data_IF_164754331791
#
_entry.id   IF_164754331791
#
_cell.length_a   1.000
_cell.length_b   1.000
_cell.length_c   1.000
_cell.angle_alpha   90.00
_cell.angle_beta   90.00
_cell.angle_gamma   90.00
#
_symmetry.space_group_name_H-M   'P 1'
#
loop_
_entity.id
_entity.type
_entity.pdbx_description
1 polymer ?
#
# COMPACT_ATOMS: atom_id res chain seq x y z
N UNK A 1 -6.94 1.84 -13.59
CA UNK A 1 -5.96 1.38 -12.95
C UNK A 1 -5.20 0.50 -13.16
N UNK A 2 -4.43 0.24 -12.91
CA UNK A 2 -3.25 -1.08 -13.52
C UNK A 2 -3.62 -2.54 -12.91
N UNK A 3 -3.88 -3.65 -13.64
CA UNK A 3 -4.17 -4.64 -12.83
C UNK A 3 -3.47 -5.59 -11.92
N UNK A 4 -3.55 -6.60 -11.30
CA UNK A 4 -2.92 -6.87 -10.24
C UNK A 4 -1.72 -7.88 -11.09
N UNK A 5 -0.41 -8.24 -11.00
CA UNK A 5 0.56 -9.05 -11.71
C UNK A 5 0.22 -10.11 -11.78
N UNK A 6 -0.78 -11.07 -10.24
CA UNK A 6 -0.04 -12.61 -10.27
C UNK A 6 -2.19 -12.26 -9.62
N UNK A 7 -2.87 -12.56 -10.74
CA UNK A 7 -4.56 -13.07 -10.85
C UNK A 7 -4.67 -14.76 -11.39
N UNK A 8 -5.13 -14.97 -10.84
CA UNK A 8 -5.77 -16.80 -10.98
C UNK A 8 -4.38 -17.54 -10.74
N UNK A 9 -3.56 -16.84 -9.66
CA UNK A 9 -2.65 -17.61 -9.41
C UNK A 9 -2.57 -18.20 -7.92
N UNK A 10 -2.21 -19.67 -8.06
CA UNK A 10 -2.87 -20.98 -7.14
C UNK A 10 -1.87 -20.62 -5.88
N UNK A 11 -0.82 -20.06 -5.88
CA UNK A 11 0.70 -20.32 -5.19
C UNK A 11 1.04 -18.45 -5.18
N UNK A 12 1.59 -18.32 -3.37
CA UNK A 12 1.95 -17.06 -3.84
C UNK A 12 3.09 -16.93 -4.43
N UNK A 13 3.65 -15.76 -4.62
CA UNK A 13 4.31 -15.24 -5.33
C UNK A 13 5.72 -15.12 -4.77
N UNK A 14 6.83 -15.99 -5.49
CA UNK A 14 8.12 -15.95 -5.27
C UNK A 14 9.18 -14.78 -5.47
N UNK A 15 9.98 -14.66 -4.78
CA UNK A 15 10.87 -13.64 -4.70
C UNK A 15 11.27 -13.32 -6.29
N UNK A 16 11.57 -14.06 -7.18
CA UNK A 16 12.15 -13.99 -8.68
C UNK A 16 10.57 -13.55 -9.30
N UNK A 17 9.08 -14.03 -9.45
CA UNK A 17 8.47 -13.63 -9.82
C UNK A 17 8.32 -12.30 -9.74
N UNK A 18 7.96 -11.55 -8.37
CA UNK A 18 7.68 -10.35 -8.17
C UNK A 18 9.09 -9.47 -8.25
N UNK A 19 10.00 -9.61 -8.44
CA UNK A 19 10.89 -9.06 -9.50
C UNK A 19 11.04 -9.24 -11.13
N UNK A 20 10.37 -9.68 -11.14
CA UNK A 20 10.05 -9.71 -12.80
C UNK A 20 8.82 -8.89 -13.07
N UNK A 21 7.78 -9.25 -12.23
CA UNK A 21 7.02 -8.23 -12.62
C UNK A 21 7.19 -6.82 -12.20
N UNK A 22 7.60 -6.52 -10.82
CA UNK A 22 7.92 -4.79 -10.84
C UNK A 22 9.08 -4.24 -11.61
N UNK A 23 9.88 -4.88 -11.72
CA UNK A 23 10.86 -4.28 -12.69
C UNK A 23 11.57 -3.53 -11.55
N UNK A 24 11.83 -1.64 -12.51
CA UNK A 24 12.45 -1.21 -11.83
C UNK A 24 11.62 -0.55 -10.31
N UNK A 25 10.73 -1.20 -10.18
CA UNK A 25 9.60 -0.68 -9.15
C UNK A 25 10.04 -1.73 -7.60
N UNK A 26 10.92 -2.86 -7.91
CA UNK A 26 11.35 -3.86 -6.84
C UNK A 26 12.05 -3.28 -5.65
N UNK A 27 12.86 -2.03 -5.93
CA UNK A 27 13.38 -1.16 -5.03
C UNK A 27 12.97 -0.50 -3.94
N UNK A 28 12.02 0.21 -4.96
CA UNK A 28 10.98 1.44 -4.38
C UNK A 28 10.34 0.07 -2.87
N UNK A 29 9.79 -1.52 -3.35
CA UNK A 29 9.00 -2.32 -2.89
C UNK A 29 9.76 -2.48 -1.59
N UNK A 30 11.52 -2.77 -2.04
CA UNK A 30 12.31 -2.90 -0.63
C UNK A 30 12.60 -1.94 0.38
N UNK A 31 12.42 -0.65 -0.03
CA UNK A 31 12.91 0.17 0.42
C UNK A 31 11.36 0.60 1.17
N UNK A 32 10.00 0.86 0.80
CA UNK A 32 9.14 0.68 1.68
C UNK A 32 8.67 -0.28 2.65
N UNK A 33 8.92 -1.58 2.61
CA UNK A 33 9.13 -2.26 3.19
C UNK A 33 10.07 -1.91 4.83
N UNK A 34 11.08 -2.05 4.53
CA UNK A 34 12.27 -1.60 4.88
C UNK A 34 11.85 -0.21 5.94
N UNK A 35 11.71 0.34 5.45
CA UNK A 35 10.87 1.77 5.87
C UNK A 35 9.99 1.64 7.18
N UNK A 36 9.14 0.41 6.46
CA UNK A 36 7.58 0.51 7.77
C UNK A 36 8.22 -0.67 8.77
N UNK A 37 9.07 -1.30 8.72
CA UNK A 37 9.55 -2.55 9.81
C UNK A 37 10.73 -1.27 10.47
N UNK A 38 11.23 -0.92 10.16
CA UNK A 38 12.17 -0.03 11.20
C UNK A 38 11.61 1.17 11.55
N UNK A 39 10.63 2.27 11.16
CA UNK A 39 10.16 3.16 11.45
C UNK A 39 8.90 3.29 12.26
N UNK A 40 8.18 2.24 11.80
CA UNK A 40 6.62 2.32 11.99
C UNK A 40 6.50 1.04 12.99
N UNK A 41 7.55 0.21 12.86
CA UNK A 41 7.12 -1.53 13.83
C UNK A 41 6.19 -2.53 12.79
N UNK A 42 5.82 -2.14 11.90
CA UNK A 42 5.14 -3.05 11.06
C UNK A 42 5.81 -3.83 10.47
N UNK A 43 6.36 -5.25 10.81
CA UNK A 43 7.44 -6.35 10.52
C UNK A 43 6.63 -7.55 10.33
N UNK A 44 5.26 -7.51 10.32
CA UNK A 44 4.48 -8.73 10.10
C UNK A 44 3.98 -8.56 8.91
N UNK A 45 4.67 -9.38 7.78
CA UNK A 45 4.21 -9.66 6.24
C UNK A 45 3.77 -10.86 5.78
N UNK A 46 2.59 -10.47 5.12
CA UNK A 46 1.50 -11.57 4.31
C UNK A 46 1.01 -11.34 3.46
N UNK A 47 0.68 -12.57 2.89
CA UNK A 47 0.54 -12.55 1.31
C UNK A 47 -0.63 -13.36 1.18
N UNK A 48 -1.99 -12.51 0.66
CA UNK A 48 -2.94 -12.87 0.24
C UNK A 48 -3.87 -12.94 -0.90
N UNK A 49 -4.65 -13.90 -0.70
CA UNK A 49 -5.55 -13.86 -2.58
C UNK A 49 -6.87 -13.82 -2.28
N UNK A 50 -7.28 -12.85 -1.97
CA UNK A 50 -8.88 -12.19 -2.10
C UNK A 50 -9.64 -13.54 -2.33
N UNK A 51 -9.42 -13.33 -3.69
CA UNK A 51 -10.08 -13.69 -5.09
C UNK A 51 -9.02 -14.10 -6.18
N UNK A 52 -9.36 -14.76 -7.19
CA UNK A 52 -8.80 -15.05 -8.28
C UNK A 52 -8.46 -14.35 -9.16
N UNK A 53 -9.39 -13.22 -9.07
CA UNK A 53 -9.63 -12.04 -9.71
C UNK A 53 -9.01 -10.68 -9.66
N UNK A 54 -8.65 -11.29 -7.84
CA UNK A 54 -8.15 -9.39 -7.28
C UNK A 54 -6.68 -9.89 -7.48
N UNK A 55 -5.93 -11.44 -7.41
CA UNK A 55 -4.81 -11.33 -7.34
C UNK A 55 -4.31 -11.21 -5.90
N UNK A 56 -2.99 -11.82 -5.86
CA UNK A 56 -1.93 -11.66 -4.34
C UNK A 56 -1.71 -10.18 -4.02
N UNK A 57 -2.14 -10.01 -2.92
CA UNK A 57 -1.51 -8.76 -1.99
C UNK A 57 -0.42 -9.22 -1.10
N UNK A 58 0.41 -8.35 -0.61
CA UNK A 58 1.12 -8.28 0.89
C UNK A 58 0.29 -7.19 1.65
N UNK A 59 0.07 -8.56 2.88
CA UNK A 59 -0.28 -7.45 3.79
C UNK A 59 0.55 -7.28 5.15
N UNK A 60 1.08 -5.74 4.94
CA UNK A 60 1.69 -5.01 6.03
C UNK A 60 1.41 -4.84 7.05
N UNK A 61 1.75 -5.29 8.77
CA UNK A 61 0.96 -5.28 9.80
C UNK A 61 1.94 -4.99 10.89
N UNK A 62 1.18 -4.45 11.43
CA UNK A 62 1.81 -3.99 13.03
C UNK A 62 0.72 -4.80 14.23
N UNK A 63 1.93 -5.88 14.56
CA UNK A 63 0.85 -6.90 15.25
C UNK A 63 -0.57 -7.22 14.43
N UNK A 64 -1.82 -7.41 15.23
CA UNK A 64 -2.56 -7.72 14.09
C UNK A 64 -3.66 -6.31 13.27
N UNK A 65 -2.49 -5.09 13.68
CA UNK A 65 -2.95 -4.33 12.57
C UNK A 65 -2.77 -4.29 11.37
N UNK A 66 -3.40 -4.09 10.45
CA UNK A 66 -3.15 -4.02 9.37
C UNK A 66 -2.97 -2.36 8.84
N UNK A 67 -1.47 -1.58 8.24
CA UNK A 67 -1.13 -0.67 7.93
C UNK A 67 -1.22 -0.82 6.33
N UNK A 68 -1.05 -1.32 5.45
CA UNK A 68 -0.72 -0.98 4.10
C UNK A 68 -1.18 -2.58 3.63
N UNK A 69 -1.77 -2.78 2.48
CA UNK A 69 -1.60 -3.46 1.24
C UNK A 69 -0.99 -3.05 0.40
N UNK A 70 -0.10 -4.25 -0.29
CA UNK A 70 0.62 -4.01 -1.64
C UNK A 70 0.27 -4.78 -2.53
N UNK A 71 -0.17 -4.31 -3.49
CA UNK A 71 -0.49 -5.33 -4.79
C UNK A 71 0.83 -5.16 -5.74
N UNK A 72 1.12 -6.11 -6.62
CA UNK A 72 2.07 -6.30 -7.33
C UNK A 72 1.39 -6.18 -8.76
N UNK A 73 2.15 -4.70 -9.75
CA UNK A 73 1.46 -4.61 -10.57
C UNK A 73 2.74 -4.74 -11.66
N UNK A 74 2.10 -4.97 -13.05
CA UNK A 74 3.05 -5.01 -14.48
C UNK A 74 4.18 -2.86 -13.59
N UNK A 75 5.58 -3.59 -13.73
CA UNK A 75 6.28 -1.96 -13.59
C UNK A 75 5.63 -1.35 -12.26
N UNK A 76 4.84 -1.59 -11.24
CA UNK A 76 4.79 -0.61 -10.41
C UNK A 76 3.99 -1.36 -9.18
N UNK A 77 4.00 -0.69 -8.25
CA UNK A 77 3.11 -1.61 -7.51
C UNK A 77 1.73 -0.39 -7.07
N UNK A 78 0.75 -1.01 -6.31
CA UNK A 78 -0.51 -0.58 -5.58
C UNK A 78 -0.70 -0.40 -4.10
N UNK A 79 -0.51 0.88 -3.04
CA UNK A 79 -0.45 0.89 -1.90
C UNK A 79 -1.46 1.34 -1.54
N UNK A 80 -2.64 0.10 -0.53
CA UNK A 80 -3.83 0.55 -0.33
C UNK A 80 -3.77 0.62 1.31
N UNK A 81 -4.63 2.13 1.58
CA UNK A 81 -4.62 2.33 3.02
C UNK A 81 -6.13 2.35 3.28
N UNK A 82 -6.62 2.03 4.16
CA UNK A 82 -8.30 2.23 4.83
C UNK A 82 -7.72 2.96 6.31
N UNK A 83 -8.33 4.26 5.93
CA UNK A 83 -8.39 5.89 6.59
C UNK A 83 -9.82 5.48 7.30
N UNK A 84 -9.91 5.27 9.04
CA UNK A 84 -11.28 5.50 9.79
C UNK A 84 -11.09 7.27 9.32
N UNK A 85 -12.02 7.82 10.03
CA UNK A 85 -12.21 9.51 9.92
C UNK A 85 -11.14 10.53 10.66
N UNK A 86 -10.74 9.59 11.78
CA UNK A 86 -9.79 10.56 12.59
C UNK A 86 -8.36 10.80 11.29
N UNK A 87 -8.40 9.97 10.89
CA UNK A 87 -7.30 9.34 10.06
C UNK A 87 -7.40 10.33 9.20
N UNK A 88 -8.84 10.49 8.22
CA UNK A 88 -8.80 11.55 7.21
C UNK A 88 -8.98 13.06 7.84
N UNK A 89 -9.27 13.32 9.05
CA UNK A 89 -9.17 14.86 9.64
C UNK A 89 -7.46 15.24 9.66
N UNK A 90 -6.69 13.99 10.16
CA UNK A 90 -5.16 14.11 9.86
C UNK A 90 -4.49 14.39 9.33
N UNK A 91 -4.52 13.53 7.74
CA UNK A 91 -4.39 14.07 6.73
C UNK A 91 -4.47 15.46 6.38
N UNK A 92 -5.66 15.53 5.91
CA UNK A 92 -5.90 17.40 5.59
C UNK A 92 -5.26 18.49 6.46
N UNK A 93 -4.99 17.82 7.55
CA UNK A 93 -3.62 19.14 8.33
C UNK A 93 -2.27 18.51 8.21
N UNK A 94 -1.70 18.00 7.80
CA UNK A 94 -0.45 16.68 7.33
C UNK A 94 0.28 17.58 6.49
N UNK A 95 -0.07 18.28 5.61
CA UNK A 95 1.04 19.02 4.35
C UNK A 95 0.99 17.88 3.19
N UNK A 96 0.04 17.22 3.21
CA UNK A 96 0.03 16.15 1.80
C UNK A 96 -0.48 17.24 0.40
N UNK A 97 0.40 16.52 -0.21
CA UNK A 97 0.25 17.20 -1.54
C UNK A 97 -1.88 17.23 -2.07
N UNK A 98 -1.96 18.58 -2.70
CA UNK A 98 -2.96 18.25 -3.19
C UNK A 98 -3.45 17.28 -3.72
N UNK A 99 -3.08 16.76 -4.54
CA UNK A 99 -3.30 15.71 -5.36
C UNK A 99 -3.82 14.77 -4.52
N UNK A 100 -3.03 14.37 -3.53
CA UNK A 100 -3.66 13.16 -2.22
C UNK A 100 -4.51 13.29 -2.07
N UNK A 101 -4.60 14.86 -1.00
CA UNK A 101 -5.83 15.52 -0.51
C UNK A 101 -7.07 15.04 -1.45
N UNK A 102 -6.98 15.38 -2.92
CA UNK A 102 -8.29 14.76 -3.61
C UNK A 102 -8.59 13.70 -3.69
N UNK A 103 -7.38 12.81 -3.98
CA UNK A 103 -7.78 11.48 -3.97
C UNK A 103 -8.67 10.93 -2.69
N UNK A 104 -8.05 11.32 -1.95
CA UNK A 104 -8.93 10.66 -0.22
C UNK A 104 -10.75 11.36 0.01
N UNK A 105 -10.65 12.67 -0.64
CA UNK A 105 -11.63 13.14 -0.90
C UNK A 105 -12.85 12.33 -1.60
N UNK A 106 -12.41 12.12 -2.70
CA UNK A 106 -12.69 11.12 -3.33
C UNK A 106 -12.61 10.25 -3.38
N UNK A 107 -11.99 9.28 -2.52
CA UNK A 107 -11.99 7.88 -2.16
C UNK A 107 -12.99 7.27 -2.09
N UNK A 108 -13.52 5.93 -2.13
CA UNK A 108 -14.92 5.03 -1.74
C UNK A 108 -14.79 4.98 -0.22
N UNK A 109 -16.04 5.35 0.72
CA UNK A 109 -16.10 5.10 1.98
C UNK A 109 -16.69 3.15 1.95
N UNK A 110 -16.03 2.42 2.75
CA UNK A 110 -16.45 1.19 3.54
C UNK A 110 -16.92 1.37 4.97
N UNK A 111 -17.36 0.11 5.11
CA UNK A 111 -17.62 0.23 6.84
C UNK A 111 -16.22 0.26 7.71
N UNK A 112 -15.06 0.09 7.32
CA UNK A 112 -13.93 0.02 7.90
C UNK A 112 -13.15 1.20 7.51
N UNK A 113 -13.61 1.87 6.57
CA UNK A 113 -12.90 3.64 6.57
C UNK A 113 -12.91 3.84 5.07
N UNK A 114 -12.36 5.32 4.41
CA UNK A 114 -12.02 6.06 3.45
C UNK A 114 -10.64 4.90 2.43
N UNK A 115 -11.05 3.90 1.70
CA UNK A 115 -10.30 3.36 0.85
C UNK A 115 -9.02 4.01 -0.01
N UNK A 116 -8.03 4.33 0.19
CA UNK A 116 -6.84 5.05 -0.90
C UNK A 116 -5.87 4.17 -1.41
N UNK A 117 -5.85 4.27 -2.85
CA UNK A 117 -5.11 3.31 -3.60
C UNK A 117 -4.13 4.18 -4.10
N UNK A 118 -2.99 4.54 -4.17
CA UNK A 118 -1.69 4.60 -5.06
C UNK A 118 -1.01 4.03 -5.76
N UNK A 119 -1.01 4.15 -7.05
CA UNK A 119 0.26 3.61 -7.62
C UNK A 119 1.45 4.09 -7.41
N UNK A 120 2.50 3.42 -7.33
CA UNK A 120 3.85 3.61 -6.89
C UNK A 120 5.12 3.14 -7.96
N UNK A 121 5.61 3.91 -8.50
CA UNK A 121 6.56 2.96 -9.56
C UNK A 121 7.71 3.62 -9.60
N UNK A 122 8.16 4.58 -8.29
CA UNK A 122 9.31 4.79 -8.11
C UNK A 122 10.02 5.45 -6.84
N UNK A 123 10.72 5.69 -6.24
CA UNK A 123 10.65 6.22 -4.83
C UNK A 123 10.71 7.92 -4.73
N UNK A 124 10.10 8.63 -6.05
CA UNK A 124 9.68 9.62 -5.70
C UNK A 124 8.18 9.76 -4.88
N UNK A 125 7.40 8.92 -4.93
CA UNK A 125 6.21 8.76 -3.41
C UNK A 125 6.45 8.24 -2.53
N UNK A 126 8.20 8.23 -2.30
CA UNK A 126 8.34 8.14 -1.04
C UNK A 126 7.98 8.46 0.37
N UNK A 127 7.64 10.13 0.14
CA UNK A 127 8.02 11.14 1.13
C UNK A 127 6.30 10.84 1.32
N UNK A 128 5.34 10.49 0.41
CA UNK A 128 4.60 10.31 0.35
C UNK A 128 3.30 9.67 1.17
N UNK A 129 4.45 8.00 1.00
CA UNK A 129 4.34 6.85 1.36
C UNK A 129 4.60 6.79 3.38
N UNK A 130 5.26 7.61 3.60
CA UNK A 130 5.78 8.22 4.92
C UNK A 130 4.51 8.35 5.60
N UNK A 131 4.53 9.65 5.06
CA UNK A 131 3.10 10.70 5.67
C UNK A 131 1.92 9.63 5.82
N UNK A 132 1.44 9.18 4.49
CA UNK A 132 -0.04 8.17 5.30
C UNK A 132 0.54 7.43 5.70
N UNK A 133 1.73 6.41 6.10
CA UNK A 133 1.73 5.42 7.28
C UNK A 133 2.32 6.45 8.13
N UNK A 134 2.26 7.17 8.51
CA UNK A 134 2.53 8.09 10.34
C UNK A 134 0.92 8.49 10.35
N UNK A 135 -0.11 8.54 9.45
CA UNK A 135 -1.29 9.01 9.52
C UNK A 135 -2.11 7.83 10.29
N UNK A 136 -1.74 7.04 9.04
CA UNK A 136 -2.88 5.84 9.43
C UNK A 136 -2.19 4.99 11.26
N UNK A 137 -1.02 4.91 11.37
CA UNK A 137 0.07 4.31 12.56
C UNK A 137 -0.74 5.19 13.63
N UNK A 138 -0.76 6.26 13.71
CA UNK A 138 -1.28 7.67 14.56
C UNK A 138 -2.59 8.03 15.03
N UNK A 139 -3.17 6.83 14.04
CA UNK A 139 -5.04 7.36 14.31
C UNK A 139 -5.38 5.71 14.37
#
# INVERSE_FOLDING_TARGET
MTPNAFINKTKQPTNTELSAALGPARETWDQLLAELERNFGADVREWNSYSPKAGWSLRVKCKKRTIVWLAPCPGLFRAAFIFGDKAVMAAQNSGLPKRILNMIAEAPKYPEGTGLRLEVKSSKDMSVLKKLTAIKVAN
#
